data_IF_926027182107
#
_entry.id   IF_926027182107
#
_cell.length_a   1.000
_cell.length_b   1.000
_cell.length_c   1.000
_cell.angle_alpha   90.00
_cell.angle_beta   90.00
_cell.angle_gamma   90.00
#
_symmetry.space_group_name_H-M   'P 1'
#
loop_
_entity.id
_entity.type
_entity.pdbx_description
1 polymer ?
#
# COMPACT_ATOMS: atom_id res chain seq x y z
N UNK A 1 8.98 -9.42 -30.17
CA UNK A 1 10.81 -9.36 -30.46
C UNK A 1 11.36 -10.61 -29.33
N UNK A 2 12.80 -11.08 -30.16
CA UNK A 2 13.14 -11.75 -29.48
C UNK A 2 13.78 -11.41 -28.22
N UNK A 3 14.50 -12.67 -27.24
CA UNK A 3 14.90 -12.55 -26.16
C UNK A 3 16.56 -11.60 -26.38
N UNK A 4 17.27 -12.30 -26.93
CA UNK A 4 18.52 -11.91 -27.66
C UNK A 4 18.50 -10.28 -28.62
N UNK A 5 17.62 -10.08 -29.48
CA UNK A 5 16.88 -8.58 -29.59
C UNK A 5 16.98 -7.74 -28.60
N UNK A 6 15.76 -8.21 -27.65
CA UNK A 6 16.04 -7.17 -26.49
C UNK A 6 16.87 -6.81 -25.68
N UNK A 7 17.93 -8.38 -25.55
CA UNK A 7 18.84 -7.49 -24.89
C UNK A 7 20.02 -7.00 -25.33
N UNK A 8 20.09 -6.97 -27.16
CA UNK A 8 20.68 -5.91 -27.47
C UNK A 8 20.40 -4.52 -27.75
N UNK A 9 18.97 -4.69 -27.33
CA UNK A 9 18.42 -3.09 -27.24
C UNK A 9 18.88 -2.27 -25.97
N UNK A 10 18.51 -3.48 -25.26
CA UNK A 10 19.08 -2.71 -23.83
C UNK A 10 20.61 -2.35 -23.59
N UNK A 11 21.48 -3.11 -23.89
CA UNK A 11 22.95 -2.82 -24.49
C UNK A 11 23.19 -1.93 -25.33
N UNK A 12 22.25 -1.16 -26.16
CA UNK A 12 22.63 -0.11 -26.65
C UNK A 12 22.22 1.41 -25.95
N UNK A 13 21.67 0.92 -24.81
CA UNK A 13 20.87 2.13 -24.21
C UNK A 13 21.88 2.64 -23.35
N UNK A 14 22.87 3.35 -23.75
CA UNK A 14 24.38 3.43 -22.67
C UNK A 14 24.02 5.10 -22.00
N UNK A 15 24.21 5.38 -20.80
CA UNK A 15 24.38 6.54 -20.58
C UNK A 15 25.26 6.89 -19.47
N UNK A 16 25.53 7.89 -19.65
CA UNK A 16 26.23 8.70 -18.14
C UNK A 16 25.92 8.60 -16.69
N UNK A 17 24.22 8.59 -16.65
CA UNK A 17 23.63 8.27 -14.92
C UNK A 17 24.02 7.20 -14.47
N UNK A 18 24.12 5.65 -15.72
CA UNK A 18 23.91 4.16 -14.97
C UNK A 18 25.51 3.83 -15.52
N UNK A 19 25.81 2.27 -15.06
CA UNK A 19 26.34 1.57 -15.71
C UNK A 19 25.91 0.32 -16.06
N UNK A 20 26.04 0.19 -17.18
CA UNK A 20 24.84 -1.19 -17.70
C UNK A 20 25.69 -2.03 -17.97
N UNK A 21 25.73 -2.96 -17.18
CA UNK A 21 26.60 -4.54 -17.66
C UNK A 21 25.22 -5.43 -17.57
N UNK A 22 25.95 -6.60 -18.24
CA UNK A 22 25.51 -7.75 -18.76
C UNK A 22 25.78 -8.79 -17.52
N UNK A 23 25.44 -9.40 -16.50
CA UNK A 23 25.80 -9.89 -15.34
C UNK A 23 25.96 -11.55 -15.96
N UNK A 24 24.64 -12.20 -16.47
CA UNK A 24 24.84 -13.65 -17.06
C UNK A 24 24.18 -13.57 -18.50
N UNK A 25 23.61 -14.72 -18.53
CA UNK A 25 22.67 -15.15 -19.78
C UNK A 25 21.57 -14.38 -19.99
N UNK A 26 20.96 -14.15 -18.62
CA UNK A 26 19.55 -14.08 -18.41
C UNK A 26 19.74 -12.64 -17.68
N UNK A 27 20.29 -12.09 -16.74
CA UNK A 27 20.47 -10.82 -16.28
C UNK A 27 21.40 -9.36 -16.63
N UNK A 28 20.11 -8.54 -16.68
CA UNK A 28 21.07 -6.85 -17.25
C UNK A 28 21.09 -6.26 -15.66
N UNK A 29 22.07 -6.01 -15.66
CA UNK A 29 21.83 -4.30 -14.53
C UNK A 29 22.14 -3.28 -14.93
N UNK A 30 21.93 -2.07 -14.42
CA UNK A 30 21.61 -0.76 -14.71
C UNK A 30 22.44 -0.59 -13.04
N UNK A 31 23.43 -0.26 -12.66
CA UNK A 31 23.84 0.27 -11.36
C UNK A 31 24.38 1.74 -11.67
N UNK A 32 23.48 2.14 -10.75
CA UNK A 32 24.39 3.76 -10.02
C UNK A 32 24.48 3.76 -8.66
N UNK A 33 25.19 4.87 -7.74
CA UNK A 33 25.77 5.65 -6.61
C UNK A 33 24.46 4.83 -5.60
N UNK A 34 23.40 4.83 -5.74
CA UNK A 34 21.78 4.81 -5.24
C UNK A 34 21.24 4.01 -5.17
N UNK A 35 21.31 3.36 -6.18
CA UNK A 35 19.99 1.86 -6.70
C UNK A 35 20.76 1.51 -7.20
N UNK A 36 20.32 -0.03 -7.97
CA UNK A 36 20.23 -0.97 -8.99
C UNK A 36 19.40 -1.37 -9.79
N UNK A 37 19.06 -1.22 -10.84
CA UNK A 37 17.76 -1.56 -11.61
C UNK A 37 18.36 -3.04 -12.46
N UNK A 38 17.50 -3.73 -12.39
CA UNK A 38 17.86 -5.16 -12.66
C UNK A 38 16.64 -5.51 -14.25
N UNK A 39 17.02 -6.14 -15.09
CA UNK A 39 16.07 -6.86 -16.25
C UNK A 39 16.56 -8.39 -16.04
N UNK A 40 15.85 -8.88 -15.67
CA UNK A 40 16.08 -10.71 -15.13
C UNK A 40 15.25 -11.15 -16.41
N UNK A 41 15.33 -12.06 -17.21
CA UNK A 41 14.89 -13.16 -18.10
C UNK A 41 14.69 -14.49 -17.84
N UNK A 42 13.36 -15.44 -17.66
CA UNK A 42 13.35 -16.51 -17.32
C UNK A 42 12.31 -17.23 -18.82
N UNK A 43 12.57 -18.72 -18.74
CA UNK A 43 11.83 -18.68 -20.19
C UNK A 43 10.94 -20.12 -19.67
N UNK A 44 9.63 -19.66 -19.64
CA UNK A 44 8.47 -20.57 -19.24
C UNK A 44 8.13 -20.95 -20.70
N UNK A 45 8.32 -22.67 -21.35
CA UNK A 45 8.32 -23.41 -22.65
C UNK A 45 9.30 -22.43 -23.71
N UNK A 46 8.37 -22.00 -24.58
CA UNK A 46 8.58 -20.94 -25.77
C UNK A 46 8.62 -19.45 -25.25
N UNK A 47 8.16 -19.03 -24.50
CA UNK A 47 7.71 -18.05 -24.17
C UNK A 47 8.36 -17.32 -23.17
N UNK A 48 9.06 -15.87 -23.48
CA UNK A 48 10.25 -15.51 -22.10
C UNK A 48 9.50 -14.18 -21.16
N UNK A 49 9.33 -14.37 -20.24
CA UNK A 49 8.93 -13.96 -19.21
C UNK A 49 10.10 -12.95 -18.71
N UNK A 50 9.76 -11.30 -18.73
CA UNK A 50 10.94 -10.38 -18.33
C UNK A 50 10.25 -9.85 -16.96
N UNK A 51 11.36 -9.60 -15.85
CA UNK A 51 11.20 -9.17 -14.83
C UNK A 51 11.95 -8.07 -14.60
N UNK A 52 11.35 -6.98 -14.26
CA UNK A 52 12.23 -5.57 -14.44
C UNK A 52 12.04 -4.58 -12.61
N UNK A 53 13.06 -4.38 -12.06
CA UNK A 53 13.21 -4.27 -10.61
C UNK A 53 14.04 -2.76 -10.31
N UNK A 54 13.80 -1.66 -9.48
CA UNK A 54 14.54 -1.34 -9.07
C UNK A 54 15.03 -1.65 -7.30
N UNK A 55 15.91 -1.75 -6.82
CA UNK A 55 16.33 -1.91 -5.67
C UNK A 55 17.21 -0.71 -5.19
N UNK A 56 16.99 0.54 -4.08
CA UNK A 56 17.35 1.33 -3.46
C UNK A 56 18.72 1.07 -2.89
N UNK A 57 19.96 1.16 -3.06
CA UNK A 57 20.89 1.07 -2.35
C UNK A 57 21.33 1.52 -0.83
N UNK A 58 20.16 2.26 -0.86
CA UNK A 58 20.04 3.49 0.36
C UNK A 58 19.34 2.44 2.07
N UNK A 59 18.39 1.53 1.58
CA UNK A 59 17.33 1.13 2.27
C UNK A 59 17.03 0.10 1.81
N UNK A 60 17.52 -0.42 0.80
CA UNK A 60 17.57 -2.26 -0.02
C UNK A 60 15.84 -2.48 -0.54
N UNK A 61 15.15 -1.47 -0.26
CA UNK A 61 13.74 -1.35 -0.62
C UNK A 61 13.47 -1.50 -1.85
N UNK A 62 12.57 -1.97 -2.50
CA UNK A 62 12.17 -2.31 -4.02
C UNK A 62 11.14 -0.95 -4.13
N UNK A 63 11.62 -0.35 -5.05
CA UNK A 63 11.11 0.85 -5.68
C UNK A 63 10.37 1.22 -7.11
N UNK A 64 10.52 0.07 -7.73
CA UNK A 64 9.91 -0.48 -9.10
C UNK A 64 9.95 -2.06 -9.21
N UNK A 65 9.09 -2.51 -9.45
CA UNK A 65 8.61 -3.78 -10.07
C UNK A 65 7.54 -4.15 -10.29
N UNK A 66 7.51 -4.66 -11.98
CA UNK A 66 6.83 -5.47 -12.87
C UNK A 66 7.56 -6.68 -13.46
N UNK A 67 6.57 -7.14 -13.81
CA UNK A 67 6.90 -8.45 -14.90
C UNK A 67 5.78 -8.26 -16.39
N UNK A 68 6.48 -9.20 -17.43
CA UNK A 68 5.27 -9.23 -18.43
C UNK A 68 6.05 -9.92 -19.22
N UNK A 69 5.35 -10.44 -20.36
CA UNK A 69 5.85 -11.60 -21.28
C UNK A 69 6.29 -10.33 -22.49
N UNK A 70 7.31 -11.05 -22.96
CA UNK A 70 8.05 -10.24 -23.93
C UNK A 70 7.61 -11.00 -25.44
N UNK A 71 5.97 -10.07 -25.99
CA UNK A 71 5.49 -10.36 -26.69
C UNK A 71 5.77 -9.26 -27.87
N UNK A 72 5.26 -7.93 -27.17
CA UNK A 72 5.39 -6.85 -27.98
C UNK A 72 6.63 -5.63 -27.85
N UNK A 73 6.91 -5.61 -29.07
CA UNK A 73 8.71 -4.37 -28.64
C UNK A 73 8.32 -3.19 -28.42
N UNK A 74 6.96 -2.89 -28.83
CA UNK A 74 7.14 -0.98 -28.03
C UNK A 74 6.82 -1.27 -27.12
N UNK A 75 5.79 -2.23 -26.10
CA UNK A 75 5.44 -2.60 -25.06
C UNK A 75 6.40 -2.82 -24.23
N UNK A 76 7.84 -3.91 -24.74
CA UNK A 76 8.69 -3.90 -23.72
C UNK A 76 9.38 -2.66 -23.74
N UNK A 77 9.62 -1.84 -24.78
CA UNK A 77 10.74 -0.69 -24.88
C UNK A 77 10.19 0.14 -23.75
N UNK A 78 8.90 0.42 -24.12
CA UNK A 78 8.47 1.36 -23.09
C UNK A 78 8.35 0.91 -21.62
N UNK A 79 7.97 -0.31 -20.77
CA UNK A 79 8.14 -0.92 -19.68
C UNK A 79 9.93 -0.27 -19.16
N UNK A 80 11.02 -0.48 -20.16
CA UNK A 80 12.12 -0.24 -20.17
C UNK A 80 12.51 0.91 -19.68
N UNK A 81 11.86 1.60 -20.66
CA UNK A 81 12.24 3.25 -20.32
C UNK A 81 11.51 4.05 -19.31
N UNK A 82 10.33 3.09 -18.74
CA UNK A 82 9.45 3.88 -17.28
C UNK A 82 10.72 3.24 -16.29
N UNK A 83 10.90 2.10 -16.62
CA UNK A 83 12.30 1.86 -15.21
C UNK A 83 13.44 2.91 -15.13
N UNK A 84 14.27 3.17 -16.65
CA UNK A 84 15.49 4.31 -16.70
C UNK A 84 14.78 5.48 -15.93
N UNK A 85 13.76 5.71 -16.41
CA UNK A 85 13.17 7.09 -16.49
C UNK A 85 13.37 7.26 -14.27
N UNK A 86 12.50 6.41 -13.69
CA UNK A 86 12.35 6.12 -12.52
C UNK A 86 13.55 5.76 -11.66
N UNK A 87 14.43 5.23 -12.23
CA UNK A 87 15.68 5.17 -11.69
C UNK A 87 16.39 6.39 -11.86
N UNK A 88 16.73 7.53 -13.06
CA UNK A 88 17.12 8.35 -12.98
C UNK A 88 16.58 9.35 -11.81
N UNK A 89 15.58 9.49 -11.62
CA UNK A 89 14.46 9.92 -10.80
C UNK A 89 14.93 10.18 -9.38
N UNK A 90 15.53 8.89 -8.87
CA UNK A 90 16.12 8.76 -7.71
C UNK A 90 16.97 9.16 -7.57
N UNK A 91 17.89 9.99 -8.53
CA UNK A 91 18.64 10.53 -8.40
C UNK A 91 18.79 11.22 -7.23
N UNK A 92 17.70 12.20 -7.23
CA UNK A 92 17.50 13.52 -6.43
C UNK A 92 17.47 12.95 -4.97
N UNK A 93 17.39 11.33 -4.64
CA UNK A 93 17.06 10.90 -3.52
C UNK A 93 18.33 10.44 -2.62
N UNK A 94 19.70 10.81 -3.38
CA UNK A 94 20.39 10.67 -2.74
C UNK A 94 21.29 10.40 -1.41
N UNK A 95 20.65 11.05 -0.45
CA UNK A 95 20.49 11.25 0.76
C UNK A 95 19.38 10.69 2.02
N UNK A 96 19.90 9.63 2.69
CA UNK A 96 19.29 9.61 3.56
C UNK A 96 18.24 10.64 4.53
N UNK A 97 17.49 10.55 4.22
CA UNK A 97 16.29 11.71 5.12
C UNK A 97 16.21 11.32 6.61
N UNK A 98 16.07 11.81 7.34
CA UNK A 98 15.94 11.43 9.08
C UNK A 98 15.03 12.31 9.32
N UNK A 99 13.85 12.14 9.61
CA UNK A 99 12.96 13.26 10.48
C UNK A 99 13.30 13.27 12.01
N UNK A 100 13.91 14.25 12.73
CA UNK A 100 13.60 14.43 14.15
C UNK A 100 12.42 15.19 14.66
N UNK A 101 11.86 14.21 15.59
CA UNK A 101 11.17 15.14 16.30
C UNK A 101 10.68 15.42 17.98
N UNK A 102 9.99 16.12 18.26
CA UNK A 102 9.63 16.23 19.78
C UNK A 102 8.59 17.27 20.08
N UNK A 103 8.06 17.62 21.06
CA UNK A 103 6.78 18.04 21.83
C UNK A 103 6.49 19.71 20.40
N UNK A 104 7.52 20.16 20.55
CA UNK A 104 7.38 21.60 20.21
C UNK A 104 8.78 22.21 18.86
N UNK A 105 8.97 20.50 18.76
CA UNK A 105 10.18 21.19 17.29
C UNK A 105 11.68 21.78 17.97
N UNK A 106 11.74 22.74 18.50
CA UNK A 106 13.04 23.48 18.44
C UNK A 106 14.19 22.60 18.90
N UNK A 107 14.09 21.67 20.27
CA UNK A 107 15.14 21.25 20.44
C UNK A 107 15.41 20.28 19.46
N UNK A 108 14.69 19.16 18.70
CA UNK A 108 15.36 18.38 17.47
C UNK A 108 15.81 19.53 16.05
N UNK A 109 15.60 20.84 16.16
CA UNK A 109 15.72 21.49 14.79
C UNK A 109 17.27 21.80 15.14
N UNK A 110 17.56 21.82 16.65
CA UNK A 110 18.94 21.86 16.69
C UNK A 110 20.06 21.48 16.38
N UNK A 111 19.38 19.89 17.04
CA UNK A 111 20.16 19.09 16.65
C UNK A 111 20.26 18.37 15.41
N UNK A 112 19.13 19.09 14.95
CA UNK A 112 18.85 18.33 13.35
C UNK A 112 20.26 18.75 12.70
N UNK A 113 20.57 20.12 12.92
CA UNK A 113 21.57 21.08 12.38
C UNK A 113 22.86 20.28 12.67
N UNK A 114 23.13 20.39 13.79
CA UNK A 114 24.39 19.83 14.58
C UNK A 114 24.64 18.21 13.98
N UNK A 115 23.78 17.42 13.53
CA UNK A 115 23.78 16.00 12.84
C UNK A 115 23.80 16.10 11.21
N UNK A 116 23.91 17.30 10.59
CA UNK A 116 24.16 17.55 9.23
C UNK A 116 25.01 17.99 9.09
N UNK A 117 25.68 18.91 10.35
CA UNK A 117 27.27 19.43 9.91
C UNK A 117 27.98 18.04 10.18
N UNK A 118 27.96 17.49 11.19
CA UNK A 118 28.43 16.01 11.59
C UNK A 118 28.27 15.25 10.54
N UNK A 119 27.47 14.98 9.55
CA UNK A 119 27.55 13.92 8.10
C UNK A 119 28.05 14.20 7.56
N UNK A 120 28.29 15.58 7.27
CA UNK A 120 29.03 16.39 6.00
C UNK A 120 30.40 15.80 6.74
N UNK A 121 30.79 16.18 7.64
CA UNK A 121 32.13 15.92 7.97
C UNK A 121 32.60 14.58 8.15
N UNK A 122 31.84 13.86 7.74
CA UNK A 122 31.90 12.49 7.39
C UNK A 122 31.72 11.66 6.26
N UNK A 123 31.16 12.49 5.46
CA UNK A 123 31.15 12.53 4.03
C UNK A 123 29.99 11.29 4.49
N UNK A 124 29.32 11.33 5.05
CA UNK A 124 27.77 10.78 4.67
C UNK A 124 26.72 11.69 4.19
N UNK A 125 26.21 11.16 3.23
CA UNK A 125 25.34 11.63 2.37
C UNK A 125 23.87 11.32 3.13
N UNK A 126 23.34 12.38 4.31
CA UNK A 126 22.50 12.57 5.29
C UNK A 126 21.85 14.12 4.90
N UNK A 127 20.65 13.76 4.86
CA UNK A 127 19.90 15.06 5.09
C UNK A 127 18.68 14.87 6.60
N UNK A 128 19.00 15.61 7.71
CA UNK A 128 18.38 15.92 8.47
C UNK A 128 17.46 17.71 9.07
N UNK A 129 16.01 16.92 9.15
CA UNK A 129 15.42 18.05 9.23
C UNK A 129 14.77 17.47 10.50
N UNK A 130 13.64 18.53 11.07
CA UNK A 130 13.26 18.28 12.36
C UNK A 130 11.63 19.06 12.30
N UNK A 131 10.48 18.34 13.24
CA UNK A 131 8.94 18.75 13.03
C UNK A 131 8.39 18.84 14.38
N UNK A 132 7.79 19.51 14.90
CA UNK A 132 6.81 18.84 16.05
C UNK A 132 6.10 17.72 15.74
N UNK A 133 5.52 16.65 16.58
CA UNK A 133 5.21 15.28 16.39
C UNK A 133 4.02 15.31 15.94
N UNK A 134 3.33 16.90 16.05
CA UNK A 134 1.90 17.04 15.17
C UNK A 134 2.28 16.58 13.93
N UNK A 135 3.10 16.81 12.98
CA UNK A 135 3.57 16.91 11.85
C UNK A 135 4.07 15.77 11.40
N UNK A 136 4.14 14.95 12.28
CA UNK A 136 5.02 13.54 12.18
C UNK A 136 4.18 13.00 10.52
N UNK A 137 3.30 12.62 10.97
CA UNK A 137 2.44 11.61 9.94
C UNK A 137 2.15 12.23 8.46
N UNK A 138 2.16 13.65 8.61
CA UNK A 138 1.94 14.37 7.54
C UNK A 138 3.55 14.31 6.62
N UNK A 139 4.62 14.17 6.91
CA UNK A 139 5.61 14.36 6.93
C UNK A 139 6.13 13.03 6.68
N UNK A 140 6.68 12.28 6.79
CA UNK A 140 6.66 10.98 6.93
C UNK A 140 7.05 10.57 5.62
N UNK A 141 6.30 9.99 4.86
CA UNK A 141 6.39 9.66 3.27
C UNK A 141 8.00 10.39 3.00
N UNK A 142 7.92 11.63 3.25
CA UNK A 142 9.01 12.24 2.69
C UNK A 142 10.66 12.11 3.42
N UNK A 143 10.33 10.66 4.64
CA UNK A 143 11.63 10.73 5.28
C UNK A 143 11.98 8.93 4.89
N UNK A 144 13.15 8.63 5.18
CA UNK A 144 12.91 6.94 5.18
C UNK A 144 13.44 6.77 7.04
N UNK A 145 13.64 7.76 7.91
CA UNK A 145 13.71 7.07 9.09
C UNK A 145 13.14 8.50 9.52
N UNK A 146 12.37 7.82 11.00
CA UNK A 146 11.59 9.07 11.83
C UNK A 146 12.49 8.94 12.94
N UNK A 147 12.98 9.77 14.06
CA UNK A 147 14.17 9.92 15.22
C UNK A 147 12.98 10.73 16.23
N UNK A 148 12.53 10.16 17.33
CA UNK A 148 11.64 10.80 18.12
C UNK A 148 12.55 11.04 19.41
N UNK A 149 12.60 12.22 19.66
CA UNK A 149 13.27 12.67 21.29
C UNK A 149 12.36 11.95 22.18
N UNK A 150 13.45 11.58 23.43
CA UNK A 150 13.21 10.95 24.37
C UNK A 150 11.72 11.36 24.83
N UNK A 151 11.44 12.46 25.11
CA UNK A 151 10.29 13.21 25.35
C UNK A 151 8.72 12.27 25.40
N UNK A 152 9.14 12.57 24.02
CA UNK A 152 7.82 11.93 23.49
C UNK A 152 7.91 10.26 23.18
N UNK A 153 9.02 9.70 23.72
CA UNK A 153 8.98 8.29 23.70
C UNK A 153 7.68 7.45 23.87
N UNK A 154 6.69 7.72 24.59
CA UNK A 154 5.40 6.89 24.86
C UNK A 154 4.63 6.89 23.41
N UNK A 155 5.11 8.13 22.66
CA UNK A 155 4.37 7.70 21.19
C UNK A 155 5.16 6.64 20.39
N UNK A 156 5.97 5.83 20.80
CA UNK A 156 6.83 4.95 19.71
C UNK A 156 6.07 4.13 18.92
N UNK A 157 5.66 2.84 19.95
CA UNK A 157 4.35 2.51 19.62
C UNK A 157 3.52 2.69 18.73
N UNK A 158 2.72 3.78 19.19
CA UNK A 158 1.42 4.32 18.56
C UNK A 158 2.37 5.12 16.69
N UNK A 159 3.22 5.71 16.78
CA UNK A 159 3.93 5.56 15.87
C UNK A 159 4.15 4.65 14.68
N UNK A 160 5.28 3.51 14.87
CA UNK A 160 5.19 2.23 14.50
C UNK A 160 3.89 1.51 14.30
N UNK A 161 2.86 1.46 14.98
CA UNK A 161 1.13 0.67 14.26
C UNK A 161 0.67 1.67 13.25
N UNK A 162 1.08 2.82 13.22
CA UNK A 162 0.20 4.11 12.36
C UNK A 162 1.08 3.91 11.48
N UNK A 163 2.56 3.98 11.63
CA UNK A 163 3.62 4.62 10.08
C UNK A 163 4.46 2.50 9.42
N UNK A 164 3.82 1.49 9.51
CA UNK A 164 4.11 0.28 9.59
C UNK A 164 5.64 -0.02 8.51
N UNK A 165 5.49 1.10 7.95
CA UNK A 165 6.38 1.04 6.10
C UNK A 165 7.28 1.93 6.61
N UNK A 166 7.71 2.37 7.81
CA UNK A 166 8.81 3.21 8.25
C UNK A 166 9.30 2.89 9.31
N UNK A 167 10.93 3.37 9.24
CA UNK A 167 11.63 2.99 10.12
C UNK A 167 11.68 4.11 11.31
N UNK A 168 10.79 3.95 12.42
CA UNK A 168 10.76 4.71 13.64
C UNK A 168 11.48 4.52 14.70
N UNK A 169 12.34 5.29 15.84
CA UNK A 169 13.64 4.85 16.49
C UNK A 169 13.28 6.05 17.48
N UNK A 170 13.00 5.89 18.81
CA UNK A 170 13.60 6.65 19.91
C UNK A 170 15.32 6.85 19.87
N UNK A 171 15.63 8.17 20.46
CA UNK A 171 16.69 8.30 20.03
C UNK A 171 17.42 8.18 21.60
N UNK A 172 18.13 7.51 21.96
CA UNK A 172 18.84 7.01 23.33
C UNK A 172 18.51 8.07 24.02
N UNK A 173 18.15 8.34 25.34
CA UNK A 173 18.63 9.44 25.94
C UNK A 173 19.89 10.39 26.45
N UNK A 174 21.01 9.58 26.53
CA UNK A 174 22.15 10.07 26.71
C UNK A 174 22.65 10.93 25.46
N UNK A 175 22.47 10.25 24.60
CA UNK A 175 22.82 10.93 22.75
C UNK A 175 22.12 11.85 22.60
N UNK A 176 21.04 12.09 23.42
CA UNK A 176 20.00 13.54 23.14
C UNK A 176 20.05 14.38 24.13
N UNK A 177 20.21 13.88 25.02
CA UNK A 177 21.33 15.07 26.69
C UNK A 177 22.45 15.96 26.22
N UNK A 178 22.75 15.03 26.01
CA UNK A 178 24.72 15.24 25.34
C UNK A 178 25.05 15.85 23.74
N UNK A 179 23.72 15.70 23.05
CA UNK A 179 23.58 16.53 21.63
C UNK A 179 25.14 15.53 20.87
N UNK A 180 25.23 14.39 21.13
CA UNK A 180 26.29 13.33 20.72
C UNK A 180 25.56 12.71 19.63
N UNK A 181 26.43 14.01 18.32
CA UNK A 181 26.10 13.34 16.65
C UNK A 181 26.58 12.19 16.36
N UNK A 182 27.94 11.98 17.02
CA UNK A 182 28.71 10.67 16.63
C UNK A 182 27.89 9.25 16.87
N UNK A 183 27.66 8.99 18.35
CA UNK A 183 27.06 8.14 18.58
C UNK A 183 26.04 7.79 18.01
N UNK A 184 24.57 8.56 18.05
CA UNK A 184 23.52 9.15 17.46
C UNK A 184 23.77 8.60 16.12
N UNK A 185 24.65 9.06 14.94
CA UNK A 185 24.74 8.99 13.78
C UNK A 185 25.30 7.18 13.34
N UNK A 186 26.32 6.89 13.98
CA UNK A 186 26.01 5.27 14.63
C UNK A 186 24.83 4.42 15.01
N UNK A 187 24.16 4.64 15.99
CA UNK A 187 22.83 4.50 15.89
C UNK A 187 21.80 4.17 14.84
N UNK A 188 21.84 5.45 13.75
CA UNK A 188 21.50 5.50 13.28
C UNK A 188 21.56 3.73 11.83
N UNK A 189 22.63 4.24 11.91
CA UNK A 189 23.37 3.15 10.39
C UNK A 189 22.96 1.97 10.84
N UNK A 190 23.60 1.44 12.66
CA UNK A 190 23.61 0.22 12.50
C UNK A 190 21.51 -0.20 12.75
N UNK A 191 20.54 0.94 12.97
CA UNK A 191 19.24 0.36 12.89
C UNK A 191 19.08 0.31 11.56
N UNK A 192 19.57 1.12 11.04
CA UNK A 192 18.99 1.20 8.82
C UNK A 192 19.28 -0.23 8.86
N UNK A 193 20.41 -0.73 9.02
CA UNK A 193 21.45 -2.17 8.49
C UNK A 193 20.67 -3.65 9.19
N UNK A 194 20.12 -3.24 10.57
CA UNK A 194 19.29 -4.10 11.66
C UNK A 194 17.61 -4.66 10.63
N UNK A 195 16.79 -3.28 10.17
CA UNK A 195 15.87 -3.31 9.55
C UNK A 195 15.73 -3.91 8.56
N UNK A 196 16.76 -3.83 7.43
CA UNK A 196 16.72 -4.08 5.62
C UNK A 196 16.93 -5.87 6.35
N UNK A 197 17.51 -6.46 7.37
CA UNK A 197 17.63 -7.86 7.34
C UNK A 197 16.26 -8.56 8.19
N UNK A 198 15.71 -7.78 8.82
CA UNK A 198 14.48 -8.60 9.52
C UNK A 198 13.19 -8.18 8.24
N UNK A 199 13.24 -7.21 6.92
CA UNK A 199 12.21 -7.57 6.63
C UNK A 199 12.08 -8.70 5.41
N UNK A 200 13.47 -9.14 5.08
CA UNK A 200 13.73 -10.28 4.74
C UNK A 200 12.46 -11.93 4.69
N UNK A 201 12.54 -11.93 6.01
CA UNK A 201 12.40 -13.12 7.06
C UNK A 201 10.86 -13.48 6.71
N UNK A 202 9.69 -12.79 6.67
CA UNK A 202 8.53 -12.72 6.72
C UNK A 202 7.72 -13.65 5.58
N UNK A 203 7.99 -14.31 5.21
CA UNK A 203 6.59 -14.90 4.48
C UNK A 203 6.22 -16.33 4.80
N UNK A 204 5.15 -16.14 5.19
CA UNK A 204 3.92 -16.92 5.27
C UNK A 204 2.76 -16.71 6.08
N UNK A 205 1.61 -16.54 4.94
CA UNK A 205 0.24 -16.03 5.49
C UNK A 205 -0.56 -17.37 5.23
N UNK A 206 -1.24 -17.85 6.33
CA UNK A 206 -2.49 -18.88 6.28
C UNK A 206 -3.64 -18.58 5.77
N UNK A 207 -4.11 -18.85 4.82
CA UNK A 207 -5.71 -18.36 3.92
C UNK A 207 -6.95 -18.97 4.70
N UNK A 208 -7.82 -18.01 4.76
CA UNK A 208 -9.10 -18.79 5.46
C UNK A 208 -10.42 -18.97 4.68
N UNK A 209 -9.93 -19.13 3.11
CA UNK A 209 -10.79 -18.98 2.59
C UNK A 209 -12.02 -20.87 2.50
N UNK A 210 -13.15 -20.59 2.13
CA UNK A 210 -13.79 -21.76 1.91
C UNK A 210 -13.99 -22.47 0.94
N UNK A 211 -14.03 -23.65 0.79
CA UNK A 211 -13.55 -24.42 -0.40
C UNK A 211 -14.15 -24.25 -1.72
N UNK A 212 -12.98 -23.28 -2.42
CA UNK A 212 -13.75 -23.41 -3.85
C UNK A 212 -13.21 -24.70 -4.82
N UNK A 213 -13.58 -25.09 -5.99
CA UNK A 213 -13.23 -26.18 -6.31
C UNK A 213 -12.45 -25.31 -8.25
N UNK A 214 -12.37 -23.75 -7.82
CA UNK A 214 -12.43 -22.89 -8.87
C UNK A 214 -10.79 -22.25 -8.93
N UNK A 215 -10.09 -21.87 -9.85
CA UNK A 215 -8.76 -20.52 -9.93
C UNK A 215 -9.29 -19.91 -10.16
N UNK A 216 -9.35 -18.86 -9.38
CA UNK A 216 -9.49 -17.61 -9.04
C UNK A 216 -8.11 -16.41 -8.79
N UNK A 217 -8.41 -15.70 -9.66
CA UNK A 217 -7.12 -14.47 -9.91
C UNK A 217 -7.89 -13.19 -9.01
N UNK A 218 -7.42 -13.13 -7.60
CA UNK A 218 -7.72 -12.01 -7.02
C UNK A 218 -6.82 -10.31 -7.06
N UNK A 219 -7.20 -9.22 -7.44
CA UNK A 219 -6.28 -7.95 -7.56
C UNK A 219 -6.80 -7.04 -6.98
N UNK A 220 -6.13 -6.51 -6.45
CA UNK A 220 -6.69 -5.09 -5.62
C UNK A 220 -5.68 -3.68 -6.13
N UNK A 221 -6.39 -3.11 -6.56
CA UNK A 221 -5.48 -1.78 -6.85
C UNK A 221 -5.94 -0.65 -5.72
N UNK A 222 -4.23 -0.26 -5.32
CA UNK A 222 -4.24 0.65 -4.44
C UNK A 222 -3.57 1.92 -4.98
N UNK A 223 -3.90 3.09 -5.03
CA UNK A 223 -3.49 4.35 -5.81
C UNK A 223 -3.29 5.89 -5.12
N UNK A 224 -2.10 5.51 -4.40
CA UNK A 224 -1.46 6.67 -3.59
C UNK A 224 -0.94 7.80 -4.69
N UNK A 225 -0.59 8.80 -3.81
CA UNK A 225 -0.37 10.52 -4.89
C UNK A 225 1.09 10.08 -5.29
N UNK A 226 1.79 9.13 -5.50
CA UNK A 226 2.95 9.19 -6.37
C UNK A 226 3.65 7.84 -6.33
N UNK A 227 2.57 7.07 -5.94
CA UNK A 227 2.62 5.27 -5.78
C UNK A 227 1.95 4.74 -6.19
N UNK A 228 1.46 3.72 -6.93
CA UNK A 228 0.48 2.56 -7.31
C UNK A 228 0.84 1.47 -6.79
N UNK A 229 0.27 0.58 -6.29
CA UNK A 229 0.53 -1.00 -6.30
C UNK A 229 -1.10 -1.45 -6.76
N UNK A 230 -0.28 -3.06 -6.94
CA UNK A 230 -1.15 -3.70 -7.42
C UNK A 230 -0.96 -5.29 -6.91
N UNK A 231 -1.57 -4.94 -6.05
CA UNK A 231 -1.82 -6.98 -4.96
C UNK A 231 -2.09 -8.04 -5.77
N UNK A 232 -1.92 -8.89 -6.17
CA UNK A 232 -2.47 -10.39 -6.20
C UNK A 232 -2.01 -11.36 -5.77
N UNK A 233 -3.25 -12.18 -5.85
CA UNK A 233 -2.78 -13.82 -5.53
C UNK A 233 -4.14 -14.40 -6.10
N UNK A 234 -3.59 -15.53 -6.60
CA UNK A 234 -3.77 -16.55 -7.59
C UNK A 234 -4.22 -17.81 -6.81
N UNK A 235 -5.48 -18.37 -6.32
CA UNK A 235 -5.98 -18.99 -5.99
C UNK A 235 -6.36 -20.75 -6.32
N UNK A 236 -6.09 -21.95 -5.98
CA UNK A 236 -6.65 -22.82 -6.33
C UNK A 236 -7.33 -23.84 -5.09
N UNK A 237 -8.41 -24.05 -5.17
CA UNK A 237 -9.18 -24.81 -3.97
C UNK A 237 -8.86 -24.60 -2.64
N UNK A 238 -8.23 -22.74 -2.77
CA UNK A 238 -8.04 -22.52 -1.17
C UNK A 238 -6.66 -22.24 -0.80
N UNK A 239 -5.77 -23.06 -1.72
CA UNK A 239 -4.21 -22.96 -1.77
C UNK A 239 -4.01 -21.94 -2.61
N UNK A 240 -2.90 -20.80 -1.70
CA UNK A 240 -2.65 -19.83 -2.77
C UNK A 240 -1.51 -20.60 -3.53
N UNK A 241 -1.83 -20.24 -4.86
CA UNK A 241 -0.61 -21.08 -5.75
C UNK A 241 0.90 -19.70 -6.15
N UNK A 242 0.23 -18.49 -6.67
CA UNK A 242 1.19 -17.79 -6.27
C UNK A 242 0.12 -16.05 -5.96
N UNK A 243 1.45 -15.57 -5.37
CA UNK A 243 1.40 -13.77 -4.44
C UNK A 243 2.70 -13.09 -5.03
N UNK A 244 1.89 -11.65 -5.84
CA UNK A 244 2.76 -10.85 -5.94
C UNK A 244 2.19 -9.19 -5.68
N UNK A 245 3.66 -8.28 -5.76
CA UNK A 245 2.78 -6.80 -5.98
C UNK A 245 3.85 -5.78 -6.57
N UNK A 246 2.99 -5.71 -7.77
CA UNK A 246 3.77 -4.40 -8.47
C UNK A 246 3.32 -3.08 -8.08
N UNK A 247 5.19 -2.82 -7.98
CA UNK A 247 4.91 -0.81 -7.56
C UNK A 247 5.68 -0.21 -9.08
N UNK A 248 4.73 0.87 -8.78
CA UNK A 248 4.67 1.98 -9.98
C UNK A 248 4.50 2.88 -9.79
N UNK A 249 5.15 3.59 -10.32
CA UNK A 249 4.75 5.45 -9.97
C UNK A 249 2.98 5.72 -10.98
N UNK A 250 2.87 5.34 -11.88
CA UNK A 250 1.52 5.46 -13.03
C UNK A 250 1.29 3.84 -12.51
N UNK A 251 -0.14 3.90 -12.95
CA UNK A 251 -0.96 2.81 -13.21
C UNK A 251 -1.87 2.69 -14.63
N UNK A 252 -1.71 1.55 -14.99
CA UNK A 252 -2.43 1.53 -16.59
C UNK A 252 -3.01 0.20 -16.41
N UNK A 253 -4.01 0.21 -17.36
CA UNK A 253 -4.77 -1.31 -17.59
C UNK A 253 -3.78 -2.22 -18.16
N UNK A 254 -3.14 -1.80 -18.90
CA UNK A 254 -1.91 -2.81 -19.01
C UNK A 254 -1.20 -3.46 -18.40
N UNK A 255 -1.05 -2.88 -17.58
CA UNK A 255 -0.42 -3.27 -15.92
C UNK A 255 -1.28 -4.89 -15.58
N UNK A 256 -2.16 -4.62 -15.64
CA UNK A 256 -3.18 -5.87 -15.66
C UNK A 256 -2.91 -7.21 -16.24
N UNK A 257 -2.71 -6.32 -17.81
CA UNK A 257 -3.13 -7.42 -19.14
C UNK A 257 -1.30 -8.12 -18.15
N UNK A 258 -0.42 -7.70 -18.20
CA UNK A 258 1.21 -8.16 -17.69
C UNK A 258 0.76 -9.08 -16.86
N UNK A 259 0.22 -9.09 -15.52
CA UNK A 259 -0.44 -10.05 -14.61
C UNK A 259 -1.11 -11.31 -14.94
N UNK A 260 -2.36 -11.10 -15.78
CA UNK A 260 -2.80 -12.15 -16.08
C UNK A 260 -1.94 -13.03 -17.49
N UNK A 261 -1.56 -12.01 -18.55
CA UNK A 261 -1.01 -12.72 -19.33
C UNK A 261 0.42 -13.86 -18.26
N UNK A 262 1.41 -13.63 -17.45
CA UNK A 262 2.41 -13.86 -16.82
C UNK A 262 1.42 -14.84 -15.76
N UNK A 263 0.67 -15.31 -15.76
CA UNK A 263 -0.12 -15.91 -14.88
C UNK A 263 -0.68 -17.24 -15.62
N UNK A 264 -1.06 -16.84 -16.52
CA UNK A 264 -1.32 -17.81 -17.81
C UNK A 264 -0.55 -18.51 -18.29
N UNK A 265 0.98 -17.87 -18.51
CA UNK A 265 1.91 -18.65 -18.66
C UNK A 265 2.55 -19.59 -17.64
N UNK A 266 2.57 -19.30 -16.66
CA UNK A 266 2.71 -19.96 -15.13
C UNK A 266 1.86 -21.60 -15.15
N UNK A 267 0.38 -21.03 -15.00
CA UNK A 267 -0.48 -21.84 -15.05
C UNK A 267 -1.88 -22.35 -15.52
N UNK A 268 -1.64 -22.83 -17.02
CA UNK A 268 -2.30 -23.05 -17.84
C UNK A 268 -3.75 -22.73 -17.97
N UNK A 269 -4.31 -22.20 -16.77
CA UNK A 269 -5.70 -21.39 -16.77
C UNK A 269 -6.10 -21.14 -15.83
N UNK A 270 -6.98 -20.05 -15.56
CA UNK A 270 -7.74 -18.73 -14.73
C UNK A 270 -9.31 -19.40 -14.87
N UNK A 271 -10.28 -19.76 -13.89
CA UNK A 271 -11.52 -19.38 -14.43
C UNK A 271 -11.93 -18.39 -13.95
N UNK A 272 -11.52 -17.65 -13.36
CA UNK A 272 -12.31 -16.28 -13.32
C UNK A 272 -11.05 -15.17 -12.32
N UNK A 273 -11.24 -13.96 -12.95
CA UNK A 273 -10.45 -12.43 -12.49
C UNK A 273 -11.54 -11.74 -11.22
N UNK A 274 -11.28 -11.66 -9.92
CA UNK A 274 -11.61 -10.88 -9.60
C UNK A 274 -10.81 -9.34 -8.90
N UNK A 275 -12.12 -8.12 -9.28
CA UNK A 275 -10.75 -7.04 -9.11
C UNK A 275 -11.32 -5.87 -7.93
N UNK A 276 -10.64 -6.02 -6.88
CA UNK A 276 -10.96 -4.50 -6.49
C UNK A 276 -11.00 -3.13 -6.92
N UNK A 277 -11.09 -2.24 -6.38
CA UNK A 277 -11.01 -0.63 -6.95
C UNK A 277 -11.36 0.64 -6.42
N UNK A 278 -10.20 1.17 -5.89
CA UNK A 278 -11.25 2.46 -5.08
C UNK A 278 -12.70 2.98 -6.09
N UNK A 279 -13.42 3.81 -5.90
CA UNK A 279 -14.74 4.09 -6.11
C UNK A 279 -15.77 3.15 -6.10
N UNK A 280 -16.88 3.57 -6.95
CA UNK A 280 -18.20 3.16 -7.23
C UNK A 280 -18.08 1.79 -7.83
N UNK A 281 -18.81 0.66 -7.81
CA UNK A 281 -18.76 0.02 -8.47
C UNK A 281 -20.66 -0.18 -9.27
N UNK A 282 -20.60 -0.76 -10.20
CA UNK A 282 -22.08 -0.53 -10.73
C UNK A 282 -22.26 -2.36 -11.69
N UNK A 283 -23.06 -3.23 -11.20
CA UNK A 283 -23.25 -4.45 -10.85
C UNK A 283 -21.97 -5.33 -11.68
N UNK A 284 -21.00 -4.79 -10.68
CA UNK A 284 -19.44 -5.81 -10.68
C UNK A 284 -18.72 -6.06 -11.79
N UNK A 285 -19.03 -4.66 -12.84
CA UNK A 285 -18.83 -4.42 -14.52
C UNK A 285 -18.24 -3.46 -14.46
N UNK A 286 -19.06 -2.33 -14.39
CA UNK A 286 -18.68 -1.03 -14.47
C UNK A 286 -17.97 -0.24 -12.86
N UNK A 287 -16.85 0.81 -12.93
CA UNK A 287 -16.27 1.30 -11.95
C UNK A 287 -16.46 2.62 -12.54
N UNK A 288 -16.45 3.84 -11.42
CA UNK A 288 -16.44 5.36 -11.73
C UNK A 288 -14.92 5.36 -11.45
N UNK A 289 -14.05 5.90 -12.24
CA UNK A 289 -12.77 6.14 -11.93
C UNK A 289 -12.71 7.20 -11.09
N UNK A 290 -12.03 7.16 -9.76
CA UNK A 290 -12.41 8.23 -8.62
C UNK A 290 -11.62 9.87 -9.16
N UNK A 291 -10.67 9.86 -10.07
CA UNK A 291 -10.52 11.35 -10.58
C UNK A 291 -11.04 11.53 -11.55
N UNK A 292 -10.85 10.95 -12.30
CA UNK A 292 -11.78 11.62 -13.82
C UNK A 292 -12.79 11.06 -14.00
N UNK A 293 -13.63 10.78 -12.92
CA UNK A 293 -14.92 10.55 -13.18
C UNK A 293 -15.45 9.62 -14.17
N UNK A 294 -14.55 9.08 -15.44
CA UNK A 294 -15.18 8.12 -16.43
C UNK A 294 -15.25 6.79 -16.21
N UNK A 295 -16.55 6.17 -16.69
CA UNK A 295 -16.73 5.06 -16.45
C UNK A 295 -15.89 3.99 -17.44
N UNK A 296 -15.29 3.18 -16.41
CA UNK A 296 -14.49 2.01 -17.36
C UNK A 296 -15.21 0.28 -16.99
N UNK A 297 -15.18 -0.08 -18.25
CA UNK A 297 -15.88 -1.30 -18.59
C UNK A 297 -14.63 -2.37 -18.60
N UNK A 298 -14.20 -2.62 -17.13
CA UNK A 298 -13.14 -3.81 -16.96
C UNK A 298 -13.64 -5.12 -17.65
N UNK A 299 -14.89 -5.52 -17.30
CA UNK A 299 -15.47 -6.76 -17.49
C UNK A 299 -15.07 -6.74 -19.37
N UNK A 300 -15.95 -6.34 -19.99
CA UNK A 300 -16.01 -6.14 -21.47
C UNK A 300 -14.55 -6.03 -21.97
N UNK A 301 -13.54 -5.31 -21.41
CA UNK A 301 -11.87 -5.18 -21.88
C UNK A 301 -11.58 -6.70 -21.58
N UNK A 302 -11.65 -7.55 -20.52
CA UNK A 302 -10.87 -8.93 -19.90
C UNK A 302 -11.84 -10.02 -20.84
N UNK A 303 -12.84 -9.76 -20.42
CA UNK A 303 -13.83 -11.08 -21.34
C UNK A 303 -13.27 -11.17 -22.94
N UNK A 304 -13.36 -9.82 -23.64
CA UNK A 304 -12.80 -10.05 -24.77
C UNK A 304 -11.47 -10.63 -24.99
N UNK A 305 -10.31 -10.09 -24.04
CA UNK A 305 -9.07 -10.59 -24.85
C UNK A 305 -8.63 -11.48 -24.10
N UNK A 306 -9.42 -12.58 -23.03
CA UNK A 306 -9.40 -13.73 -22.28
C UNK A 306 -10.18 -14.92 -22.31
N UNK A 307 -11.32 -14.24 -22.40
CA UNK A 307 -12.85 -15.12 -22.52
C UNK A 307 -12.79 -16.00 -21.24
N UNK A 308 -12.15 -15.02 -20.13
CA UNK A 308 -12.16 -15.42 -18.51
C UNK A 308 -13.34 -14.34 -18.15
N UNK A 309 -14.35 -15.15 -17.16
CA UNK A 309 -15.21 -14.02 -16.37
C UNK A 309 -14.62 -13.01 -15.62
N UNK A 310 -14.76 -11.86 -15.55
CA UNK A 310 -14.22 -10.87 -15.15
C UNK A 310 -14.96 -10.11 -14.22
N UNK A 311 -15.02 -9.93 -12.54
CA UNK A 311 -16.11 -9.43 -11.86
C UNK A 311 -14.92 -8.02 -10.92
N UNK A 312 -16.02 -7.10 -10.96
CA UNK A 312 -14.80 -5.85 -10.41
C UNK A 312 -16.26 -5.89 -9.06
N UNK A 313 -15.24 -4.82 -8.18
CA UNK A 313 -15.79 -4.75 -6.51
C UNK A 313 -15.12 -3.86 -5.88
N UNK A 314 -16.21 -3.12 -4.56
CA UNK A 314 -15.46 -2.12 -4.53
C UNK A 314 -14.24 -2.39 -3.32
N UNK A 315 -13.38 -1.79 -3.35
CA UNK A 315 -12.49 -2.23 -1.78
C UNK A 315 -13.26 -2.12 -0.62
N UNK A 316 -13.73 -1.59 -0.23
CA UNK A 316 -14.41 -1.77 1.13
C UNK A 316 -14.77 -2.93 1.32
N UNK A 317 -15.84 -3.16 0.12
CA UNK A 317 -16.83 -4.00 0.03
C UNK A 317 -16.01 -5.52 0.25
N UNK A 318 -15.04 -5.99 -0.65
CA UNK A 318 -14.08 -6.66 -0.67
C UNK A 318 -13.71 -6.81 0.77
N UNK A 319 -13.07 -5.71 1.41
CA UNK A 319 -12.82 -5.79 2.72
C UNK A 319 -13.66 -6.78 3.92
N UNK A 320 -14.89 -6.20 3.85
CA UNK A 320 -15.56 -6.13 4.39
C UNK A 320 -16.13 -7.70 4.32
N UNK A 321 -16.31 -8.30 3.56
CA UNK A 321 -16.37 -9.82 2.97
C UNK A 321 -15.66 -10.54 3.51
N UNK A 322 -14.33 -9.97 3.57
CA UNK A 322 -12.75 -10.65 4.30
C UNK A 322 -12.68 -10.94 5.15
N UNK A 323 -13.26 -9.71 5.89
CA UNK A 323 -13.54 -9.90 7.44
C UNK A 323 -14.46 -11.02 8.00
N UNK A 324 -15.73 -10.80 7.37
CA UNK A 324 -16.49 -11.51 7.53
C UNK A 324 -16.50 -13.08 7.54
N UNK A 325 -15.26 -13.33 6.48
CA UNK A 325 -14.99 -14.59 6.59
C UNK A 325 -14.35 -15.12 7.95
N UNK A 326 -13.24 -14.61 8.72
CA UNK A 326 -12.60 -14.68 9.85
C UNK A 326 -13.56 -14.61 10.87
N UNK A 327 -14.82 -13.99 10.99
CA UNK A 327 -15.90 -13.85 11.51
C UNK A 327 -17.00 -14.42 11.67
N UNK A 328 -17.18 -15.62 11.37
CA UNK A 328 -18.69 -15.79 10.96
C UNK A 328 -19.85 -15.79 12.02
N UNK A 329 -19.60 -15.47 13.58
CA UNK A 329 -20.09 -15.55 14.49
C UNK A 329 -20.71 -13.71 14.11
N UNK A 330 -20.45 -12.96 13.14
CA UNK A 330 -21.22 -11.68 13.21
C UNK A 330 -22.08 -11.96 12.24
N UNK A 331 -23.45 -11.09 12.02
CA UNK A 331 -24.39 -11.40 11.41
C UNK A 331 -24.65 -9.95 10.69
N UNK A 332 -24.09 -8.60 11.10
CA UNK A 332 -24.02 -7.25 11.05
C UNK A 332 -22.52 -6.63 11.15
N UNK A 333 -21.43 -6.31 10.12
CA UNK A 333 -20.91 -5.85 10.08
C UNK A 333 -20.08 -4.59 9.48
N UNK A 334 -19.77 -3.87 9.95
CA UNK A 334 -18.90 -2.43 9.12
C UNK A 334 -17.79 -2.42 9.06
N UNK A 335 -17.08 -2.53 7.48
CA UNK A 335 -15.68 -2.30 7.11
C UNK A 335 -15.61 -1.03 7.16
N UNK A 336 -14.68 0.15 7.63
CA UNK A 336 -14.31 0.95 7.40
C UNK A 336 -12.73 1.30 7.03
N UNK A 337 -12.93 1.64 5.70
CA UNK A 337 -11.84 2.17 4.99
C UNK A 337 -11.23 3.30 4.78
N UNK A 338 -10.30 3.95 5.40
CA UNK A 338 -10.24 5.09 5.19
C UNK A 338 -8.49 5.27 4.97
N UNK A 339 -8.04 5.38 3.40
CA UNK A 339 -6.85 5.41 2.98
C UNK A 339 -5.79 6.73 3.62
N UNK A 340 -4.62 6.02 4.05
CA UNK A 340 -3.79 7.59 4.85
C UNK A 340 -3.50 8.49 3.78
N UNK A 341 -3.61 9.91 3.88
CA UNK A 341 -3.70 11.27 3.46
C UNK A 341 -5.24 11.01 2.69
N UNK A 342 -5.90 10.47 3.12
CA UNK A 342 -7.46 10.98 2.17
C UNK A 342 -8.25 11.04 2.97
N UNK A 343 -8.56 12.45 2.65
CA UNK A 343 -10.11 12.78 3.87
C UNK A 343 -11.27 12.04 3.46
N UNK A 344 -11.13 11.10 2.69
CA UNK A 344 -12.66 10.41 2.39
C UNK A 344 -12.12 8.91 2.58
N UNK A 345 -12.91 8.04 3.62
CA UNK A 345 -13.05 6.89 4.00
C UNK A 345 -14.63 6.58 2.97
N UNK A 346 -14.37 5.25 2.75
CA UNK A 346 -15.41 4.36 2.47
C UNK A 346 -15.56 3.04 3.55
N UNK A 347 -17.58 2.58 3.47
CA UNK A 347 -17.16 1.50 3.98
C UNK A 347 -18.40 0.46 3.13
N UNK A 348 -17.52 -0.85 3.68
CA UNK A 348 -18.16 -1.85 3.38
C UNK A 348 -19.53 -2.40 4.36
N UNK A 349 -20.43 -3.07 4.43
CA UNK A 349 -21.40 -3.10 4.78
C UNK A 349 -22.28 -4.65 4.60
N UNK A 350 -21.98 -5.15 6.07
CA UNK A 350 -23.08 -6.15 5.87
C UNK A 350 -24.28 -6.40 6.73
N UNK A 351 -25.28 -6.73 6.18
CA UNK A 351 -26.41 -7.18 7.46
C UNK A 351 -26.85 -8.48 6.62
N UNK A 352 -27.32 -8.88 7.87
CA UNK A 352 -27.64 -10.73 7.86
C UNK A 352 -27.11 -11.53 6.83
N UNK A 353 -25.96 -11.19 7.16
CA UNK A 353 -25.25 -11.89 6.33
C UNK A 353 -24.83 -12.08 4.62
N UNK A 354 -25.49 -11.09 4.77
CA UNK A 354 -25.45 -10.27 3.09
C UNK A 354 -24.71 -9.19 2.68
N UNK A 355 -23.91 -8.44 1.97
CA UNK A 355 -23.72 -7.73 1.49
C UNK A 355 -24.24 -6.38 0.75
N UNK A 356 -24.27 -5.40 1.52
CA UNK A 356 -25.06 -4.36 0.90
C UNK A 356 -24.43 -3.54 0.19
N UNK A 357 -25.06 -3.76 -0.95
CA UNK A 357 -23.74 -2.41 -2.19
C UNK A 357 -25.07 -1.17 -2.23
N UNK A 358 -26.26 -1.33 -2.12
CA UNK A 358 -27.36 -0.62 -1.79
C UNK A 358 -27.34 0.10 -3.72
N UNK A 359 -28.67 0.94 -4.53
CA UNK A 359 -28.38 1.38 -5.72
C UNK A 359 -27.41 1.87 -6.36
N UNK A 360 -27.23 1.42 -7.23
CA UNK A 360 -25.97 1.41 -7.91
C UNK A 360 -24.38 1.62 -7.25
N UNK A 361 -24.35 0.68 -6.02
CA UNK A 361 -23.09 0.61 -5.73
C UNK A 361 -22.73 1.37 -4.54
N UNK A 362 -23.92 2.82 -4.38
CA UNK A 362 -23.60 3.63 -3.84
C UNK A 362 -23.55 3.44 -2.26
N UNK A 363 -23.99 2.32 -1.26
CA UNK A 363 -23.86 2.34 0.30
C UNK A 363 -22.47 2.35 0.78
N UNK A 364 -22.61 3.07 1.40
CA UNK A 364 -21.48 2.78 2.43
C UNK A 364 -19.98 3.88 1.94
N UNK A 365 -20.35 4.42 0.72
CA UNK A 365 -19.86 5.91 -0.23
C UNK A 365 -20.02 7.17 0.29
N UNK A 366 -18.92 7.42 1.94
CA UNK A 366 -19.25 8.19 2.44
C UNK A 366 -18.46 9.58 1.67
N UNK A 367 -18.01 9.55 0.91
CA UNK A 367 -17.55 10.98 0.69
C UNK A 367 -18.91 12.03 -0.30
N UNK A 368 -19.86 11.68 -0.35
CA UNK A 368 -21.22 12.50 -0.36
C UNK A 368 -21.84 13.31 0.53
N UNK A 369 -21.05 12.23 1.86
CA UNK A 369 -21.99 12.69 3.38
C UNK A 369 -20.97 13.71 4.31
N UNK A 370 -19.41 13.22 3.62
CA UNK A 370 -18.31 13.93 4.51
C UNK A 370 -18.49 15.49 4.67
N UNK A 371 -18.85 15.77 3.24
CA UNK A 371 -19.09 17.65 3.27
C UNK A 371 -20.25 17.97 3.88
N UNK A 372 -21.18 17.36 4.29
CA UNK A 372 -22.11 17.61 5.52
C UNK A 372 -22.41 17.30 6.24
N UNK A 373 -21.04 16.63 7.13
CA UNK A 373 -20.14 17.01 8.76
C UNK A 373 -20.49 18.09 8.93
N UNK A 374 -20.41 18.20 10.31
CA UNK A 374 -19.61 19.70 10.78
C UNK A 374 -18.73 19.13 11.48
N UNK A 375 -17.03 19.21 11.09
CA UNK A 375 -15.87 19.11 11.29
C UNK A 375 -15.53 20.24 11.90
N UNK A 376 -14.57 20.37 12.66
CA UNK A 376 -14.02 21.25 13.74
C UNK A 376 -12.82 22.15 12.37
N UNK A 377 -12.26 21.56 11.84
CA UNK A 377 -11.80 22.14 10.61
C UNK A 377 -11.72 21.32 9.88
N UNK A 378 -10.95 21.84 8.37
CA UNK A 378 -10.71 21.40 7.07
C UNK A 378 -10.41 19.62 7.20
N UNK A 379 -11.49 19.28 6.18
CA UNK A 379 -10.63 17.51 6.11
C UNK A 379 -9.70 17.16 6.12
N UNK A 380 -9.05 17.91 4.46
CA UNK A 380 -7.38 17.41 4.39
C UNK A 380 -6.56 17.78 5.46
N UNK A 381 -6.76 18.97 6.44
CA UNK A 381 -5.81 18.63 7.56
C UNK A 381 -6.06 18.18 9.09
N UNK A 382 -7.66 17.68 9.31
CA UNK A 382 -8.42 16.61 10.60
C UNK A 382 -7.12 15.67 10.51
N UNK A 383 -7.29 14.96 9.09
CA UNK A 383 -6.77 13.42 8.51
C UNK A 383 -5.00 13.46 9.04
N UNK A 384 -4.55 14.74 9.30
CA UNK A 384 -3.28 14.50 9.47
C UNK A 384 -3.08 14.32 11.23
N UNK A 385 -4.33 14.30 11.74
CA UNK A 385 -3.90 14.75 13.15
C UNK A 385 -4.76 13.48 13.87
N UNK A 386 -4.01 12.69 15.01
CA UNK A 386 -4.58 11.96 15.23
C UNK A 386 -6.50 12.34 15.72
N UNK A 387 -6.50 13.46 16.52
CA UNK A 387 -7.46 13.67 16.99
C UNK A 387 -8.19 14.00 15.79
N UNK A 388 -7.74 14.35 14.89
CA UNK A 388 -8.62 14.77 13.22
C UNK A 388 -8.94 13.68 13.07
N UNK A 389 -8.57 12.57 12.82
CA UNK A 389 -8.90 11.67 12.39
C UNK A 389 -9.60 10.76 13.39
N UNK A 390 -9.74 10.62 14.91
CA UNK A 390 -10.79 10.57 15.64
C UNK A 390 -12.39 11.27 15.64
N UNK A 391 -12.27 11.97 15.29
CA UNK A 391 -13.21 12.97 15.12
C UNK A 391 -13.94 12.41 13.75
N UNK A 392 -13.19 12.16 12.60
CA UNK A 392 -13.59 12.38 11.24
C UNK A 392 -14.03 10.77 11.08
N UNK A 393 -13.38 9.52 11.91
CA UNK A 393 -14.04 8.26 11.78
C UNK A 393 -14.89 7.99 12.66
N UNK A 394 -14.74 8.73 13.71
CA UNK A 394 -16.33 8.52 14.83
C UNK A 394 -17.83 9.06 14.14
N UNK A 395 -17.40 10.60 13.88
CA UNK A 395 -18.72 10.95 12.48
C UNK A 395 -18.89 10.20 11.43
N UNK A 396 -17.73 9.68 10.72
CA UNK A 396 -18.53 8.82 9.51
C UNK A 396 -19.02 7.32 10.48
N UNK A 397 -18.92 6.95 10.97
CA UNK A 397 -19.43 5.39 11.85
C UNK A 397 -20.76 5.65 12.23
N UNK A 398 -21.32 6.82 13.17
CA UNK A 398 -22.29 7.43 13.85
C UNK A 398 -23.52 6.58 13.15
N UNK A 399 -23.88 7.14 12.03
CA UNK A 399 -25.02 7.43 11.15
C UNK A 399 -24.81 6.03 10.49
N UNK A 400 -23.92 5.09 9.95
CA UNK A 400 -23.83 3.82 9.76
C UNK A 400 -24.04 2.53 11.11
N UNK A 401 -23.49 2.70 12.25
CA UNK A 401 -23.94 2.54 13.28
C UNK A 401 -25.16 2.51 14.08
N UNK A 402 -25.93 3.61 13.81
CA UNK A 402 -27.51 3.71 13.95
C UNK A 402 -28.30 3.05 13.23
N UNK A 403 -27.93 2.96 11.40
CA UNK A 403 -28.91 2.77 10.95
C UNK A 403 -28.99 0.96 10.83
N UNK A 404 -27.46 0.26 10.75
CA UNK A 404 -27.26 -0.74 10.92
C UNK A 404 -27.21 -1.61 12.01
N UNK A 405 -27.09 -1.23 12.99
CA UNK A 405 -26.92 -2.02 14.27
C UNK A 405 -25.88 -3.22 14.28
N UNK A 406 -24.54 -2.75 13.48
CA UNK A 406 -23.35 -3.92 13.17
C UNK A 406 -23.17 -4.27 14.92
N UNK A 407 -22.69 -5.73 14.75
CA UNK A 407 -21.88 -6.49 15.95
C UNK A 407 -20.66 -6.09 15.94
N UNK A 408 -19.77 -5.57 14.99
CA UNK A 408 -18.62 -5.75 14.76
C UNK A 408 -18.61 -4.40 13.33
N UNK A 409 -17.35 -3.77 13.72
CA UNK A 409 -17.24 -2.63 13.14
C UNK A 409 -15.23 -2.74 12.99
N UNK A 410 -15.11 -3.40 12.01
CA UNK A 410 -13.57 -2.96 11.70
C UNK A 410 -13.29 -1.71 11.25
N UNK A 411 -11.72 -1.14 11.68
CA UNK A 411 -11.14 -0.03 10.91
C UNK A 411 -9.77 0.00 10.65
N UNK A 412 -9.77 0.10 9.49
CA UNK A 412 -8.65 0.34 8.64
C UNK A 412 -8.50 2.01 8.33
N UNK A 413 -8.12 2.22 9.05
CA UNK A 413 -7.08 4.11 9.56
C UNK A 413 -6.02 4.03 10.20
N UNK A 414 -4.98 4.63 9.73
CA UNK A 414 -3.73 3.97 10.20
C UNK A 414 -3.23 5.36 11.23
N UNK A 415 -4.34 7.04 11.08
CA UNK A 415 -4.12 7.78 12.11
C UNK A 415 -5.42 7.83 13.02
N UNK A 416 -6.04 6.62 12.72
CA UNK A 416 -7.06 6.25 14.31
C UNK A 416 -6.57 5.76 15.27
N UNK A 417 -6.90 6.92 16.46
CA UNK A 417 -6.01 6.54 18.21
C UNK A 417 -6.75 4.89 18.14
N UNK A 418 -6.58 4.52 19.82
CA UNK A 418 -6.92 3.04 20.11
C UNK A 418 -8.40 3.19 20.28
N UNK A 419 -8.91 2.27 19.85
CA UNK A 419 -10.07 1.60 19.56
C UNK A 419 -11.09 2.00 21.13
N UNK A 420 -10.13 2.05 21.98
CA UNK A 420 -10.97 2.32 23.34
C UNK A 420 -11.49 3.87 23.29
N UNK A 421 -10.47 4.68 22.56
CA UNK A 421 -11.09 5.88 22.09
C UNK A 421 -12.04 6.28 21.48
N UNK A 422 -12.15 5.72 20.52
CA UNK A 422 -13.72 5.56 19.61
C UNK A 422 -14.66 5.50 20.49
N UNK A 423 -14.30 4.38 21.02
CA UNK A 423 -15.51 3.63 21.88
C UNK A 423 -16.06 4.60 22.75
N UNK A 424 -15.01 5.46 23.49
CA UNK A 424 -15.26 6.08 24.28
C UNK A 424 -15.80 7.78 23.95
N UNK A 425 -15.61 8.11 22.99
CA UNK A 425 -16.27 8.88 22.14
C UNK A 425 -17.46 8.84 21.10
N UNK A 426 -18.04 7.70 20.91
CA UNK A 426 -19.02 7.34 20.59
C UNK A 426 -20.10 7.32 21.62
N UNK A 427 -19.61 6.87 22.71
CA UNK A 427 -20.65 6.58 24.13
C UNK A 427 -21.42 7.30 24.41
N UNK A 428 -20.40 9.04 24.39
CA UNK A 428 -20.86 10.02 24.40
C UNK A 428 -22.65 10.32 23.55
N UNK A 429 -22.82 9.29 22.59
CA UNK A 429 -24.15 9.81 21.79
C UNK A 429 -25.06 8.08 21.68
N UNK A 430 -23.89 7.50 21.66
CA UNK A 430 -25.16 5.67 21.93
C UNK A 430 -24.91 5.53 23.19
N UNK A 431 -25.70 4.73 23.98
CA UNK A 431 -25.64 3.85 25.42
C UNK A 431 -24.77 2.65 25.13
N UNK A 432 -23.60 2.57 26.41
CA UNK A 432 -22.53 2.12 25.71
C UNK A 432 -22.65 0.26 25.09
N UNK A 433 -24.04 -0.34 25.69
CA UNK A 433 -24.42 -1.55 25.19
C UNK A 433 -24.81 -1.89 24.26
N UNK A 434 -25.20 -0.77 23.32
CA UNK A 434 -25.38 -0.94 22.19
C UNK A 434 -24.25 -0.58 21.07
N UNK A 435 -23.06 -0.55 21.78
CA UNK A 435 -21.75 -0.21 20.76
C UNK A 435 -21.35 -1.22 20.26
N UNK A 436 -20.68 -1.75 18.96
CA UNK A 436 -20.14 -2.77 18.16
C UNK A 436 -19.08 -3.12 18.97
N UNK A 437 -18.36 -4.27 18.95
CA UNK A 437 -17.01 -4.74 19.17
C UNK A 437 -16.23 -3.72 17.79
N UNK A 438 -15.02 -3.08 18.13
CA UNK A 438 -14.34 -2.57 17.48
C UNK A 438 -12.98 -3.32 17.02
N UNK A 439 -12.45 -3.53 16.01
CA UNK A 439 -11.08 -4.35 15.26
C UNK A 439 -10.18 -2.53 14.38
N UNK A 440 -9.02 -3.26 15.04
CA UNK A 440 -8.26 -2.73 14.34
C UNK A 440 -7.44 -3.27 13.46
N UNK A 441 -7.60 -2.70 12.28
CA UNK A 441 -7.03 -3.69 10.91
C UNK A 441 -5.53 -2.42 10.42
N UNK A 442 -4.68 -3.67 10.64
CA UNK A 442 -3.63 -2.85 10.59
C UNK A 442 -3.17 -3.02 8.61
N UNK A 443 -3.57 -4.09 8.02
CA UNK A 443 -2.96 -4.13 6.37
C UNK A 443 -4.47 -4.92 5.85
N UNK A 444 -5.15 -4.26 5.36
CA UNK A 444 -6.57 -4.61 4.70
C UNK A 444 -6.60 -5.39 3.17
N UNK A 445 -5.16 -5.43 3.01
CA UNK A 445 -4.89 -6.44 1.71
C UNK A 445 -5.73 -7.50 1.76
N UNK A 446 -5.19 -8.60 2.64
CA UNK A 446 -5.18 -9.52 2.58
C UNK A 446 -6.98 -10.33 2.75
N UNK A 447 -7.78 -9.32 3.68
CA UNK A 447 -9.22 -9.23 3.54
C UNK A 447 -9.47 -9.00 2.15
N UNK A 448 -9.00 -8.05 1.33
CA UNK A 448 -9.75 -7.79 0.66
C UNK A 448 -9.16 -8.86 -0.90
N UNK A 449 -7.94 -9.55 -0.84
CA UNK A 449 -8.09 -10.60 -1.49
C UNK A 449 -8.58 -12.06 -1.26
N UNK A 450 -9.11 -12.15 0.01
CA UNK A 450 -10.06 -13.85 0.55
C UNK A 450 -11.15 -12.94 0.27
N UNK A 451 -11.59 -11.94 0.28
CA UNK A 451 -13.15 -11.40 0.26
C UNK A 451 -13.34 -10.99 -1.59
N UNK A 452 -12.71 -11.13 -2.52
CA UNK A 452 -12.83 -11.16 -3.46
C UNK A 452 -12.84 -12.69 -4.44
N UNK A 453 -12.10 -13.05 -3.81
CA UNK A 453 -11.84 -14.35 -3.79
C UNK A 453 -13.49 -15.48 -3.62
N UNK A 454 -14.11 -15.22 -2.61
CA UNK A 454 -15.15 -15.56 -2.19
C UNK A 454 -15.68 -14.83 -2.59
N UNK A 455 -16.62 -13.35 -3.16
CA UNK A 455 -17.13 -13.06 -4.00
C UNK A 455 -17.27 -13.39 -5.54
N UNK A 456 -15.80 -13.90 -5.78
CA UNK A 456 -16.06 -14.29 -7.40
C UNK A 456 -17.12 -15.57 -7.20
N UNK A 457 -16.63 -16.50 -6.37
CA UNK A 457 -17.04 -18.01 -6.50
C UNK A 457 -18.54 -18.19 -6.04
N UNK A 458 -19.02 -17.16 -5.50
CA UNK A 458 -20.55 -17.10 -4.84
C UNK A 458 -21.08 -16.48 -6.41
N UNK A 459 -20.62 -16.12 -7.13
CA UNK A 459 -21.42 -15.61 -8.49
C UNK A 459 -21.06 -15.81 -10.15
N UNK A 460 -19.79 -16.99 -9.58
CA UNK A 460 -19.79 -18.20 -10.84
C UNK A 460 -20.22 -19.57 -10.39
#
# INVERSE_FOLDING_TARGET
MTKQQYQLWILEHQSDDYILERKNEDLIQLDTSYAVASVQFSSIEDNILVEISIVSKKDERTKFYLHFELKEEEHAKKLFDEMVETLIRLKGEKKVRVLLSCSAGLTTSMFASMLTEAAATLGLDYEFNAVSYMNIYEEADNYDLILIAPQIGYMLNRLTSSLPDHLILQIPTAYFASYNTGETIQFIQKSLDDYCRKKNDNKKKICHCKKSQKRILSIVIQINKNKQRISYRLYNKNEVLDENLIIKPTYRIQDLYDIIDTLLLKYTFIDCISIATPGIVNDNKHFVEAYTGSIIDIHELFEEKYHISTYVFNNANAACVGFSLEHPEYSHIIFHSQPFGAGVGGQGIIANKTLLTGYKGLAGELRYYLHRMQLSDDENKLIWTEAGALEVVTKALLPSIITIGPEAVAISCRMTPDMKEIKKTLSSFIPEEYLPKFYSIQDPIPYMLDGLAHLADEII
#
